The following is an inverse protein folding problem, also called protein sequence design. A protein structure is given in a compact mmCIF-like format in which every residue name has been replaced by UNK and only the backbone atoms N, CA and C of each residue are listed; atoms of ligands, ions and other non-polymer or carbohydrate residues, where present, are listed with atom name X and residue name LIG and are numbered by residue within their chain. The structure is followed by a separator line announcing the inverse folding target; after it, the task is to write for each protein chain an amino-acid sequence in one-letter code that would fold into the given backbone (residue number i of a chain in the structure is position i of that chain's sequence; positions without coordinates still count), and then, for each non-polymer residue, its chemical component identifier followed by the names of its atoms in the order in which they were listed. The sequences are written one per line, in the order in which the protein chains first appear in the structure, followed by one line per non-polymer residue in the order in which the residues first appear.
data_IF_604131356266
#
_entry.id   IF_604131356266
#
_cell.length_a   1.000
_cell.length_b   1.000
_cell.length_c   1.000
_cell.angle_alpha   90.00
_cell.angle_beta   90.00
_cell.angle_gamma   90.00
#
_symmetry.space_group_name_H-M   'P 1'
#
loop_
_entity.id
_entity.type
_entity.pdbx_description
1 polymer ?
#
# COMPACT_ATOMS: atom_id res chain seq x y z
N UNK A 1 -7.01 27.06 17.63
CA UNK A 1 -6.39 25.57 17.71
C UNK A 1 -7.65 24.59 18.51
N UNK A 2 -7.53 24.93 19.72
CA UNK A 2 -8.32 23.71 20.03
C UNK A 2 -9.47 23.16 20.28
N UNK A 3 -10.22 23.86 19.09
CA UNK A 3 -11.74 23.71 17.91
C UNK A 3 -11.52 22.56 17.46
N UNK A 4 -10.56 22.44 16.79
CA UNK A 4 -10.04 21.41 15.70
C UNK A 4 -9.43 20.14 16.40
N UNK A 5 -8.59 20.27 17.89
CA UNK A 5 -8.58 19.27 18.09
C UNK A 5 -9.59 18.89 18.72
N UNK A 6 -10.74 19.32 19.18
CA UNK A 6 -12.03 18.69 19.66
C UNK A 6 -12.51 17.83 18.55
N UNK A 7 -13.12 18.27 17.59
CA UNK A 7 -13.58 18.13 16.42
C UNK A 7 -12.27 16.74 16.08
N UNK A 8 -11.01 16.79 15.87
CA UNK A 8 -10.09 15.01 15.79
C UNK A 8 -10.07 14.14 16.77
N UNK A 9 -10.38 14.86 17.72
CA UNK A 9 -10.90 13.55 19.47
C UNK A 9 -12.33 13.31 19.78
N UNK A 10 -13.13 13.17 18.53
CA UNK A 10 -14.42 12.67 18.55
C UNK A 10 -14.46 11.95 16.94
N UNK A 11 -13.43 11.94 16.50
CA UNK A 11 -13.59 11.15 15.43
C UNK A 11 -12.16 9.63 16.13
N UNK A 12 -12.09 9.78 17.17
CA UNK A 12 -11.40 8.46 17.53
C UNK A 12 -11.90 7.89 18.91
N UNK A 13 -13.18 8.37 19.11
CA UNK A 13 -14.01 7.12 19.88
C UNK A 13 -13.88 5.84 18.84
N UNK A 14 -12.81 4.65 19.44
CA UNK A 14 -13.29 3.15 18.72
C UNK A 14 -14.80 2.89 18.28
N UNK A 15 -14.09 2.62 17.04
CA UNK A 15 -15.56 2.19 16.52
C UNK A 15 -16.10 0.89 17.24
N UNK A 16 -16.88 1.01 18.40
CA UNK A 16 -17.22 -0.11 19.30
C UNK A 16 -18.56 -0.75 17.98
N UNK A 17 -18.67 -2.06 17.68
CA UNK A 17 -19.53 -3.09 17.07
C UNK A 17 -20.86 -2.76 17.60
N UNK A 18 -21.31 -2.15 16.76
CA UNK A 18 -22.62 -2.14 17.21
C UNK A 18 -23.52 -3.28 16.93
N UNK A 19 -24.01 -3.97 18.31
CA UNK A 19 -24.91 -4.81 18.62
C UNK A 19 -26.36 -5.07 18.43
N UNK A 20 -27.08 -5.54 17.48
CA UNK A 20 -28.83 -5.23 17.83
C UNK A 20 -29.32 -6.64 18.16
N UNK A 21 -30.15 -6.57 19.39
CA UNK A 21 -30.46 -7.59 19.39
C UNK A 21 -32.29 -8.06 18.72
N UNK A 22 -32.31 -9.36 18.57
CA UNK A 22 -33.38 -9.85 17.91
C UNK A 22 -34.49 -9.02 17.99
N UNK A 23 -34.79 -8.42 16.97
CA UNK A 23 -36.50 -7.95 17.24
C UNK A 23 -37.68 -8.97 17.86
N UNK A 24 -38.61 -8.44 18.55
CA UNK A 24 -39.42 -8.92 19.29
C UNK A 24 -40.56 -9.00 17.67
N UNK A 25 -40.59 -8.93 16.48
CA UNK A 25 -41.37 -9.33 15.56
C UNK A 25 -40.13 -10.13 14.60
N UNK A 26 -39.10 -10.65 14.81
CA UNK A 26 -38.09 -10.60 14.22
C UNK A 26 -37.93 -10.13 12.78
N UNK A 27 -36.56 -10.52 12.27
CA UNK A 27 -35.78 -9.78 11.42
C UNK A 27 -36.47 -9.70 10.39
N UNK A 28 -37.95 -10.23 9.98
CA UNK A 28 -38.54 -10.50 8.88
C UNK A 28 -39.38 -8.94 8.93
N UNK A 29 -39.62 -8.99 10.02
CA UNK A 29 -40.95 -7.93 10.14
C UNK A 29 -40.41 -6.47 10.72
N UNK A 30 -38.95 -6.69 11.20
CA UNK A 30 -38.59 -5.42 11.16
C UNK A 30 -37.49 -4.91 9.49
N UNK A 31 -37.46 -5.72 8.82
CA UNK A 31 -37.11 -5.05 7.28
C UNK A 31 -38.13 -4.91 6.65
N UNK A 32 -39.36 -5.62 6.81
CA UNK A 32 -40.93 -5.04 6.48
C UNK A 32 -40.77 -3.64 7.14
N UNK A 33 -40.96 -3.39 7.95
CA UNK A 33 -40.96 -2.11 8.62
C UNK A 33 -40.15 -0.79 8.19
N UNK A 34 -38.95 -1.16 8.21
CA UNK A 34 -37.97 -0.09 7.30
C UNK A 34 -37.82 -0.08 6.27
N UNK A 35 -38.01 -0.65 4.77
CA UNK A 35 -38.36 -0.79 3.40
C UNK A 35 -39.19 -0.99 3.06
N UNK A 36 -40.85 -1.20 3.24
CA UNK A 36 -41.83 -1.43 2.86
C UNK A 36 -41.82 -3.07 2.26
N UNK A 37 -43.19 -3.53 2.20
CA UNK A 37 -43.39 -4.41 1.49
C UNK A 37 -42.45 -4.84 0.40
N UNK A 38 -42.73 -3.82 -0.84
CA UNK A 38 -42.28 -3.64 -2.04
C UNK A 38 -40.88 -4.24 -2.33
N UNK A 39 -40.38 -3.16 -1.28
CA UNK A 39 -38.44 -3.66 -1.47
C UNK A 39 -38.36 -4.53 -1.15
N UNK A 40 -39.16 -5.16 0.17
CA UNK A 40 -38.62 -6.70 0.89
C UNK A 40 -38.58 -7.76 0.40
N UNK A 41 -39.87 -8.08 -0.93
CA UNK A 41 -39.91 -9.02 -2.00
C UNK A 41 -38.56 -8.17 -2.71
N UNK A 42 -38.31 -7.32 -3.23
CA UNK A 42 -37.29 -6.63 -4.32
C UNK A 42 -35.57 -7.60 -3.85
N UNK A 43 -35.35 -7.27 -2.78
CA UNK A 43 -34.73 -8.05 -1.74
C UNK A 43 -34.44 -9.63 -1.74
N UNK A 44 -35.92 -10.13 -1.54
CA UNK A 44 -36.20 -11.74 -1.42
C UNK A 44 -35.56 -12.26 -2.60
N UNK A 45 -36.32 -11.52 -4.03
CA UNK A 45 -36.25 -11.71 -5.01
C UNK A 45 -34.11 -11.92 -5.74
N UNK A 46 -33.71 -11.29 -4.80
CA UNK A 46 -32.39 -11.37 -5.35
C UNK A 46 -31.91 -12.72 -4.62
N UNK A 47 -32.43 -12.73 -3.30
CA UNK A 47 -32.12 -13.88 -2.34
C UNK A 47 -31.99 -15.22 -3.48
N UNK A 48 -33.48 -15.32 -3.73
CA UNK A 48 -34.06 -16.35 -4.41
C UNK A 48 -33.38 -16.52 -6.27
N UNK A 49 -32.44 -15.30 -6.29
CA UNK A 49 -31.83 -15.34 -7.67
C UNK A 49 -32.34 -15.33 -8.84
N UNK A 50 -33.35 -14.76 -8.00
CA UNK A 50 -34.54 -14.61 -9.59
C UNK A 50 -34.03 -12.54 -10.15
N UNK A 51 -33.02 -11.94 -9.12
CA UNK A 51 -32.70 -10.52 -9.60
C UNK A 51 -31.57 -10.99 -9.56
N UNK A 52 -30.25 -10.15 -10.15
CA UNK A 52 -29.08 -9.99 -10.29
C UNK A 52 -28.32 -8.72 -9.00
N UNK A 53 -29.60 -8.05 -8.22
CA UNK A 53 -29.13 -6.97 -7.53
C UNK A 53 -30.67 -6.11 -7.43
N UNK A 54 -30.69 -5.11 -5.92
CA UNK A 54 -31.27 -4.24 -6.04
C UNK A 54 -30.92 -3.49 -5.29
N UNK A 55 -31.64 -1.69 -5.68
CA UNK A 55 -30.83 -0.59 -4.79
C UNK A 55 -32.01 -0.33 -3.96
N UNK A 56 -31.58 0.00 -2.44
CA UNK A 56 -32.36 0.29 -1.51
C UNK A 56 -31.97 1.81 -1.16
N UNK A 57 -32.95 2.85 -1.15
CA UNK A 57 -32.56 4.08 -0.16
C UNK A 57 -31.70 3.98 1.04
N UNK A 58 -30.56 4.56 1.29
CA UNK A 58 -29.74 4.54 2.50
C UNK A 58 -30.42 5.78 3.51
N UNK A 59 -30.89 4.71 4.80
CA UNK A 59 -30.78 5.86 5.87
C UNK A 59 -30.13 6.69 6.11
N UNK A 60 -30.27 8.04 6.74
CA UNK A 60 -29.56 9.11 6.77
C UNK A 60 -28.75 8.90 8.45
N UNK A 61 -28.94 8.20 9.19
CA UNK A 61 -28.60 8.51 10.61
C UNK A 61 -27.69 6.87 10.10
N UNK A 62 -26.21 6.58 10.66
CA UNK A 62 -25.65 5.82 10.68
C UNK A 62 -26.11 3.99 11.54
N UNK A 63 -26.30 4.75 12.64
CA UNK A 63 -26.97 3.58 13.50
C UNK A 63 -28.36 2.73 12.20
N UNK A 64 -29.12 3.33 11.41
CA UNK A 64 -30.24 2.63 10.72
C UNK A 64 -29.71 2.20 9.63
N UNK A 65 -28.33 2.72 9.35
CA UNK A 65 -28.16 2.28 8.01
C UNK A 65 -27.14 0.67 8.72
N UNK A 66 -26.96 0.26 9.42
CA UNK A 66 -26.07 -0.72 9.96
C UNK A 66 -27.33 -1.44 10.53
N UNK A 67 -28.41 -0.92 11.53
CA UNK A 67 -29.45 -1.84 11.46
C UNK A 67 -30.12 -2.11 9.93
N UNK A 68 -30.69 -1.87 9.28
CA UNK A 68 -31.13 -2.56 7.77
C UNK A 68 -30.19 -3.44 7.56
N UNK A 69 -29.15 -2.90 6.77
CA UNK A 69 -27.86 -4.30 6.86
C UNK A 69 -27.67 -5.74 7.46
N UNK A 70 -27.80 -5.39 8.99
CA UNK A 70 -28.27 -6.60 10.13
C UNK A 70 -29.25 -7.43 9.95
N UNK A 71 -30.40 -6.39 9.19
CA UNK A 71 -31.62 -7.30 9.02
C UNK A 71 -31.79 -8.13 8.15
N UNK A 72 -31.34 -7.06 7.02
CA UNK A 72 -30.98 -7.83 5.55
C UNK A 72 -30.16 -9.23 5.45
N UNK A 73 -29.14 -8.81 6.16
CA UNK A 73 -27.58 -10.34 6.51
C UNK A 73 -28.44 -11.11 7.62
N UNK A 74 -29.25 -10.80 8.42
CA UNK A 74 -29.86 -12.12 9.32
C UNK A 74 -31.39 -12.46 8.65
N UNK A 75 -31.97 -11.53 8.19
CA UNK A 75 -32.75 -12.97 6.57
C UNK A 75 -32.42 -13.33 5.66
N UNK A 76 -31.19 -12.77 5.35
CA UNK A 76 -30.73 -13.86 4.21
C UNK A 76 -29.03 -13.67 3.99
N UNK A 77 -28.55 -14.66 4.63
CA UNK A 77 -27.20 -15.18 5.10
C UNK A 77 -26.35 -14.96 3.72
N UNK A 78 -27.03 -14.86 2.52
CA UNK A 78 -26.21 -15.17 1.38
C UNK A 78 -26.15 -13.67 0.48
N UNK A 79 -27.15 -12.18 1.12
CA UNK A 79 -26.85 -11.58 0.41
C UNK A 79 -25.77 -10.68 1.34
N UNK A 80 -25.14 -9.46 0.40
CA UNK A 80 -24.26 -8.37 0.94
C UNK A 80 -24.56 -6.72 0.58
N UNK A 81 -24.44 -6.09 1.27
CA UNK A 81 -24.80 -4.86 0.84
C UNK A 81 -23.63 -3.87 0.75
N UNK A 82 -23.58 -3.24 -0.63
CA UNK A 82 -22.58 -2.37 -0.53
C UNK A 82 -23.34 -0.75 -1.22
N UNK A 83 -22.51 -0.01 -0.22
CA UNK A 83 -22.57 1.25 -0.83
C UNK A 83 -22.26 1.91 -2.08
N UNK A 84 -23.15 2.82 -2.93
CA UNK A 84 -22.99 3.57 -3.85
C UNK A 84 -23.08 4.66 -3.58
N UNK A 85 -22.63 5.97 -4.48
CA UNK A 85 -22.62 7.31 -4.05
C UNK A 85 -23.54 7.67 -5.26
N UNK A 86 -24.75 7.84 -5.44
CA UNK A 86 -25.34 8.37 -6.79
C UNK A 86 -24.02 9.58 -7.82
N UNK A 87 -23.65 8.87 -8.70
CA UNK A 87 -22.78 9.83 -9.88
C UNK A 87 -23.53 10.41 -10.78
N UNK A 88 -24.38 11.33 -10.48
CA UNK A 88 -25.11 12.14 -12.13
C UNK A 88 -24.98 13.47 -11.81
N UNK A 89 -24.37 14.66 -12.38
CA UNK A 89 -24.37 15.98 -12.25
C UNK A 89 -25.81 16.74 -12.45
N UNK A 90 -26.81 16.28 -12.08
CA UNK A 90 -28.26 16.81 -12.69
C UNK A 90 -28.93 16.72 -11.72
N UNK A 91 -28.81 16.15 -10.85
CA UNK A 91 -30.33 16.21 -9.74
C UNK A 91 -29.46 16.48 -8.39
N UNK A 92 -30.07 17.60 -7.96
CA UNK A 92 -29.91 18.10 -6.87
C UNK A 92 -30.57 17.56 -5.49
N UNK A 93 -30.32 16.65 -5.38
CA UNK A 93 -30.97 15.44 -3.96
C UNK A 93 -30.10 14.33 -4.23
N UNK A 94 -28.93 14.14 -4.06
CA UNK A 94 -27.90 13.19 -4.61
C UNK A 94 -28.44 11.90 -2.84
N UNK A 95 -29.36 11.06 -2.96
CA UNK A 95 -30.05 9.97 -1.63
C UNK A 95 -28.80 9.09 -1.75
N UNK A 96 -27.61 8.84 -1.10
CA UNK A 96 -27.21 7.58 -0.82
C UNK A 96 -27.99 6.36 -1.53
N UNK A 97 -27.91 5.33 -1.74
CA UNK A 97 -28.01 4.04 -2.04
C UNK A 97 -27.60 2.59 -1.45
N UNK A 98 -28.06 2.04 -1.06
CA UNK A 98 -27.29 0.47 -0.50
C UNK A 98 -27.57 -0.37 -2.24
N UNK A 99 -27.14 -0.96 -2.69
CA UNK A 99 -26.84 -2.01 -3.36
C UNK A 99 -26.48 -3.35 -3.03
N UNK A 100 -27.89 -3.81 -3.17
CA UNK A 100 -28.53 -5.34 -2.80
C UNK A 100 -28.18 -6.37 -3.50
N UNK A 101 -26.83 -7.50 -3.18
CA UNK A 101 -26.53 -8.10 -4.35
C UNK A 101 -26.23 -9.99 -3.83
N UNK A 102 -26.09 -10.69 -4.23
CA UNK A 102 -25.49 -11.99 -4.31
C UNK A 102 -23.86 -12.03 -3.47
N UNK A 103 -23.67 -12.44 -2.21
CA UNK A 103 -22.29 -12.20 -1.64
C UNK A 103 -21.34 -13.53 -2.65
N UNK A 104 -20.33 -12.84 -2.98
CA UNK A 104 -19.63 -13.62 -4.11
C UNK A 104 -19.09 -14.94 -3.57
N UNK A 105 -18.71 -15.03 -2.43
CA UNK A 105 -18.21 -16.71 -1.82
C UNK A 105 -19.70 -17.57 -1.63
N UNK A 106 -20.81 -16.83 -1.39
CA UNK A 106 -21.93 -17.45 -1.37
C UNK A 106 -22.29 -18.13 -2.42
N UNK A 107 -22.56 -17.59 -3.62
CA UNK A 107 -22.39 -17.67 -5.38
C UNK A 107 -21.78 -18.79 -5.38
N UNK A 108 -20.31 -18.62 -5.26
CA UNK A 108 -19.25 -20.03 -5.47
C UNK A 108 -19.70 -20.90 -4.97
N UNK A 109 -20.51 -21.32 -3.87
CA UNK A 109 -20.53 -22.42 -2.70
C UNK A 109 -21.89 -23.06 -3.51
N UNK A 110 -22.85 -22.24 -3.92
CA UNK A 110 -24.20 -22.26 -4.16
C UNK A 110 -23.53 -23.35 -6.00
N UNK A 111 -23.10 -22.64 -6.86
CA UNK A 111 -23.22 -22.85 -8.00
C UNK A 111 -21.72 -24.44 -7.73
N UNK A 112 -21.28 -24.27 -6.66
CA UNK A 112 -20.60 -25.93 -6.71
C UNK A 112 -21.02 -26.81 -6.03
N UNK A 113 -21.91 -26.96 -5.73
CA UNK A 113 -23.38 -27.67 -5.71
C UNK A 113 -23.45 -27.82 -3.95
N UNK A 114 -22.97 -26.89 -3.40
CA UNK A 114 -23.38 -27.45 -1.50
C UNK A 114 -24.76 -27.36 -1.74
N UNK A 115 -25.42 -27.64 -0.56
CA UNK A 115 -26.98 -27.45 -0.49
C UNK A 115 -27.16 -26.09 0.47
N UNK A 116 -28.69 -25.01 0.39
CA UNK A 116 -28.78 -24.20 0.23
C UNK A 116 -28.49 -23.67 1.90
N UNK A 117 -28.78 -24.89 2.80
CA UNK A 117 -28.75 -24.88 4.09
C UNK A 117 -27.62 -25.08 4.40
N UNK A 118 -26.60 -25.39 4.06
CA UNK A 118 -25.43 -25.53 4.53
C UNK A 118 -24.06 -23.70 3.98
N UNK A 119 -25.41 -23.06 2.76
CA UNK A 119 -24.22 -21.84 2.52
C UNK A 119 -24.95 -21.05 3.47
N UNK A 120 -25.94 -21.05 3.86
CA UNK A 120 -26.82 -20.02 4.98
C UNK A 120 -26.07 -20.42 6.35
N UNK A 121 -26.15 -21.37 6.75
CA UNK A 121 -25.21 -21.54 8.03
C UNK A 121 -23.69 -20.97 7.76
N UNK A 122 -22.77 -21.70 6.68
CA UNK A 122 -21.54 -21.27 6.40
C UNK A 122 -21.39 -19.57 6.82
N UNK A 123 -22.03 -18.89 5.64
CA UNK A 123 -22.26 -17.19 5.59
C UNK A 123 -22.56 -16.92 7.01
N UNK A 124 -23.40 -17.58 7.82
CA UNK A 124 -23.95 -16.62 9.69
C UNK A 124 -22.88 -17.16 10.17
N UNK A 125 -22.20 -18.58 9.79
CA UNK A 125 -20.57 -18.61 10.89
C UNK A 125 -20.19 -17.86 10.35
N UNK A 126 -19.58 -17.11 8.98
CA UNK A 126 -18.36 -16.38 8.62
C UNK A 126 -18.67 -14.87 9.54
N UNK A 127 -20.28 -14.63 9.43
CA UNK A 127 -20.49 -13.10 9.84
C UNK A 127 -20.68 -12.95 11.78
N UNK A 128 -21.12 -13.54 11.99
CA UNK A 128 -20.44 -14.14 13.68
C UNK A 128 -19.06 -13.89 13.88
N UNK A 129 -18.36 -14.57 12.95
CA UNK A 129 -16.73 -14.22 13.16
C UNK A 129 -16.28 -15.22 14.04
N UNK A 130 -14.65 -14.94 14.13
CA UNK A 130 -13.86 -15.91 15.29
C UNK A 130 -14.03 -15.80 16.98
N UNK A 131 -14.49 -14.55 16.85
CA UNK A 131 -14.47 -14.10 18.06
C UNK A 131 -15.73 -14.29 18.97
N UNK A 132 -16.77 -15.46 18.05
CA UNK A 132 -18.19 -15.97 19.18
C UNK A 132 -18.18 -17.17 19.77
N UNK A 133 -18.15 -17.52 20.68
CA UNK A 133 -17.88 -18.38 21.94
C UNK A 133 -18.66 -19.47 21.19
N UNK A 134 -19.78 -19.76 20.10
CA UNK A 134 -20.05 -21.09 19.30
C UNK A 134 -18.96 -20.99 18.21
N UNK A 135 -17.94 -20.04 17.75
CA UNK A 135 -17.00 -20.24 17.20
C UNK A 135 -15.93 -21.25 17.21
N UNK A 136 -15.31 -21.17 18.55
CA UNK A 136 -14.91 -22.42 19.09
C UNK A 136 -15.38 -24.00 18.93
N UNK A 137 -16.56 -24.17 18.88
CA UNK A 137 -16.95 -25.69 18.67
C UNK A 137 -16.50 -26.01 16.98
N UNK A 138 -16.90 -25.10 16.27
CA UNK A 138 -17.26 -25.00 15.03
C UNK A 138 -18.12 -25.29 14.50
N UNK A 139 -18.52 -24.98 13.28
CA UNK A 139 -19.80 -25.33 12.64
C UNK A 139 -20.16 -26.85 11.85
N UNK A 140 -21.21 -27.64 12.23
CA UNK A 140 -21.01 -29.35 11.50
C UNK A 140 -21.95 -28.90 10.00
N UNK A 141 -21.34 -29.54 9.00
CA UNK A 141 -22.35 -29.16 7.45
C UNK A 141 -23.14 -30.28 7.59
N UNK A 142 -24.37 -30.19 7.20
CA UNK A 142 -24.98 -31.54 6.46
C UNK A 142 -24.50 -32.24 5.31
N UNK A 143 -24.20 -33.47 4.88
CA UNK A 143 -23.77 -34.46 4.07
C UNK A 143 -24.29 -35.57 4.42
N UNK A 144 -24.47 -36.63 2.96
CA UNK A 144 -24.24 -37.73 2.83
C UNK A 144 -22.96 -38.63 3.76
N UNK A 145 -23.43 -39.42 4.64
CA UNK A 145 -21.93 -40.58 5.03
C UNK A 145 -21.21 -41.17 3.95
N UNK A 146 -20.99 -40.43 3.26
CA UNK A 146 -19.98 -40.78 1.94
C UNK A 146 -18.70 -40.08 2.11
N UNK A 147 -17.45 -40.54 1.75
CA UNK A 147 -16.42 -40.14 1.97
C UNK A 147 -16.48 -39.14 0.74
N UNK A 148 -17.10 -39.53 -0.39
CA UNK A 148 -17.18 -38.48 -1.96
C UNK A 148 -17.22 -37.16 -1.39
N UNK A 149 -18.55 -37.16 -0.74
CA UNK A 149 -19.71 -35.70 -0.08
C UNK A 149 -18.76 -35.23 0.79
N UNK A 150 -18.44 -35.66 1.11
CA UNK A 150 -17.22 -34.84 2.53
C UNK A 150 -16.17 -34.39 1.77
N UNK A 151 -15.47 -35.31 0.94
CA UNK A 151 -13.85 -34.93 -0.05
C UNK A 151 -14.78 -33.69 -0.83
N UNK A 152 -15.95 -33.42 -1.31
CA UNK A 152 -16.41 -32.11 -2.51
C UNK A 152 -16.46 -31.22 -1.80
N UNK A 153 -17.04 -31.42 -0.55
CA UNK A 153 -17.33 -30.35 0.77
C UNK A 153 -15.95 -29.54 1.09
N UNK A 154 -15.05 -30.96 1.33
CA UNK A 154 -13.44 -29.83 1.94
C UNK A 154 -13.16 -29.24 0.84
N UNK A 155 -13.27 -29.61 -0.54
CA UNK A 155 -12.41 -28.89 -1.71
C UNK A 155 -12.82 -27.79 -1.84
N UNK A 156 -14.25 -27.41 -2.01
CA UNK A 156 -15.34 -26.48 -2.50
C UNK A 156 -14.58 -25.43 -0.70
N UNK A 157 -14.81 -25.80 -0.10
CA UNK A 157 -14.87 -24.66 1.04
C UNK A 157 -12.95 -24.38 1.06
N UNK A 158 -12.09 -24.96 1.01
CA UNK A 158 -10.72 -24.54 0.91
C UNK A 158 -10.43 -24.00 -0.05
N UNK A 159 -11.09 -24.11 -1.39
CA UNK A 159 -11.08 -23.53 -3.14
C UNK A 159 -11.66 -22.19 -2.79
N UNK A 160 -12.74 -21.88 -2.01
CA UNK A 160 -13.30 -20.31 -2.43
C UNK A 160 -13.05 -19.94 -0.89
N UNK A 161 -12.72 -20.58 0.38
CA UNK A 161 -12.67 -19.93 1.25
C UNK A 161 -11.40 -19.98 2.01
N UNK A 162 -10.36 -19.12 2.33
CA UNK A 162 -9.33 -18.96 3.06
C UNK A 162 -9.19 -18.57 4.79
N UNK A 163 -10.46 -17.97 5.13
CA UNK A 163 -10.68 -18.19 6.33
C UNK A 163 -11.47 -19.33 7.50
N UNK A 164 -11.20 -20.33 6.74
CA UNK A 164 -11.98 -21.73 7.59
C UNK A 164 -10.99 -23.11 6.95
N UNK A 165 -11.25 -23.70 8.53
CA UNK A 165 -10.78 -24.74 8.29
C UNK A 165 -11.34 -26.03 8.46
N UNK A 166 -11.66 -26.91 7.37
CA UNK A 166 -12.55 -28.25 7.77
C UNK A 166 -11.46 -29.27 8.10
N UNK A 167 -12.27 -29.87 9.09
CA UNK A 167 -11.91 -31.56 9.66
C UNK A 167 -12.99 -32.33 9.68
N UNK A 168 -12.68 -33.66 9.52
CA UNK A 168 -13.52 -34.48 9.32
C UNK A 168 -13.54 -35.21 11.21
N UNK A 169 -15.02 -35.03 11.59
CA UNK A 169 -14.68 -35.93 13.15
C UNK A 169 -15.67 -36.56 13.44
N UNK A 170 -15.38 -37.81 13.79
CA UNK A 170 -16.31 -38.82 14.07
C UNK A 170 -16.77 -38.96 15.33
N UNK A 171 -18.24 -39.12 15.52
CA UNK A 171 -19.24 -39.11 16.76
C UNK A 171 -19.71 -39.70 16.33
N UNK A 172 -19.65 -40.97 17.47
CA UNK A 172 -21.19 -41.90 17.46
C UNK A 172 -20.74 -42.84 16.50
N UNK A 173 -19.76 -43.36 15.92
CA UNK A 173 -19.22 -44.26 14.37
C UNK A 173 -19.80 -43.66 13.00
N UNK A 174 -20.33 -42.08 13.32
CA UNK A 174 -20.97 -41.44 11.70
C UNK A 174 -19.77 -40.18 11.75
N UNK A 175 -18.65 -40.16 10.59
CA UNK A 175 -18.05 -39.37 9.98
C UNK A 175 -18.98 -37.64 9.55
N UNK A 176 -18.50 -36.98 10.19
CA UNK A 176 -18.79 -35.54 10.57
C UNK A 176 -18.20 -34.61 9.88
N UNK A 177 -18.63 -33.90 8.77
CA UNK A 177 -18.00 -32.39 8.29
C UNK A 177 -17.64 -31.01 9.19
N UNK A 178 -16.66 -30.66 9.71
CA UNK A 178 -16.55 -29.72 10.92
C UNK A 178 -15.88 -28.50 10.50
N UNK A 179 -16.38 -27.34 10.60
CA UNK A 179 -15.42 -26.35 10.21
C UNK A 179 -15.12 -25.55 10.95
N UNK A 180 -14.09 -25.07 11.12
CA UNK A 180 -13.34 -24.25 11.93
C UNK A 180 -12.66 -22.81 11.43
N UNK A 181 -12.65 -21.61 11.90
CA UNK A 181 -11.91 -20.65 11.90
C UNK A 181 -10.11 -21.27 11.78
N UNK A 182 -9.88 -21.03 10.83
CA UNK A 182 -8.09 -20.84 10.73
C UNK A 182 -7.81 -20.00 12.00
N UNK A 183 -6.91 -20.58 12.88
CA UNK A 183 -6.29 -19.77 13.85
C UNK A 183 -5.29 -18.75 13.42
N UNK A 184 -5.83 -17.50 13.44
CA UNK A 184 -5.44 -16.00 13.48
C UNK A 184 -3.98 -16.17 13.99
N UNK A 185 -3.00 -16.31 12.77
CA UNK A 185 -1.55 -16.02 13.15
C UNK A 185 -1.69 -14.88 13.29
N UNK A 186 -1.47 -14.40 14.60
CA UNK A 186 -0.96 -12.89 14.88
C UNK A 186 0.10 -12.46 14.50
N UNK A 187 0.82 -13.20 13.06
CA UNK A 187 1.16 -11.99 12.52
C UNK A 187 0.07 -11.14 12.27
N UNK A 188 0.59 -10.18 12.75
CA UNK A 188 -0.27 -8.93 11.84
C UNK A 188 0.27 -9.16 10.46
N UNK A 189 0.20 -9.68 9.38
CA UNK A 189 0.49 -8.77 8.18
C UNK A 189 0.33 -7.00 8.75
N UNK A 190 1.76 -6.51 8.61
CA UNK A 190 1.82 -4.88 8.59
C UNK A 190 1.50 -5.23 6.63
N UNK A 191 0.32 -4.48 7.00
CA UNK A 191 0.28 -4.11 5.25
C UNK A 191 1.51 -3.44 5.27
N UNK A 192 2.60 -3.99 5.00
CA UNK A 192 4.02 -3.11 4.25
C UNK A 192 3.22 -2.46 2.81
N UNK A 193 2.83 -1.24 2.87
CA UNK A 193 1.95 -0.66 1.93
C UNK A 193 2.60 -1.10 0.31
N UNK A 194 2.45 -2.50 -0.55
CA UNK A 194 2.84 -2.47 -2.05
C UNK A 194 2.22 -1.35 -2.53
N UNK A 195 1.39 -0.69 -2.46
CA UNK A 195 0.46 0.17 -3.01
C UNK A 195 1.58 1.57 -3.74
N UNK A 196 2.80 2.04 -3.00
CA UNK A 196 3.23 2.58 -3.07
C UNK A 196 4.22 2.31 -4.47
N UNK A 197 4.93 0.68 -4.65
CA UNK A 197 5.52 0.42 -5.73
C UNK A 197 4.92 0.38 -6.76
N UNK A 198 3.35 -0.28 -6.63
CA UNK A 198 2.68 -0.35 -7.76
C UNK A 198 2.54 1.15 -8.44
N UNK A 199 2.03 2.16 -7.86
CA UNK A 199 1.90 3.24 -7.98
C UNK A 199 3.14 4.29 -8.54
N UNK A 200 4.40 3.65 -8.07
CA UNK A 200 5.44 3.95 -8.43
C UNK A 200 5.84 3.81 -10.35
N UNK A 201 5.08 2.46 -10.30
CA UNK A 201 5.29 1.57 -11.69
C UNK A 201 4.60 1.90 -13.00
N UNK A 202 2.95 2.26 -12.22
CA UNK A 202 2.00 2.25 -12.67
C UNK A 202 0.96 3.30 -12.99
N UNK A 203 2.16 4.83 -12.45
CA UNK A 203 1.67 6.12 -12.34
C UNK A 203 2.67 6.74 -12.76
N UNK A 204 3.38 6.19 -13.61
CA UNK A 204 4.52 7.31 -14.43
C UNK A 204 3.69 8.00 -15.27
N UNK A 205 4.18 9.58 -15.20
CA UNK A 205 3.75 10.46 -16.26
C UNK A 205 4.46 10.57 -17.20
N UNK A 206 3.69 10.96 -18.66
CA UNK A 206 4.80 10.73 -19.68
C UNK A 206 4.76 10.08 -20.65
N UNK A 207 3.61 8.85 -20.01
CA UNK A 207 3.61 7.63 -20.95
C UNK A 207 2.79 7.64 -22.03
N UNK A 208 3.19 6.87 -22.89
CA UNK A 208 2.64 6.62 -24.32
C UNK A 208 0.77 6.79 -24.04
N UNK A 209 0.17 6.74 -25.49
CA UNK A 209 -1.28 6.82 -24.93
C UNK A 209 -1.75 4.93 -24.70
N UNK A 210 -0.68 4.08 -25.57
CA UNK A 210 -1.41 3.11 -25.26
C UNK A 210 -1.08 2.44 -24.15
N UNK A 211 0.22 3.22 -23.36
CA UNK A 211 0.68 2.52 -21.91
C UNK A 211 -0.19 3.25 -20.63
N UNK A 212 -0.40 4.53 -21.02
CA UNK A 212 -1.37 5.32 -20.30
C UNK A 212 -2.84 4.49 -19.97
N UNK A 213 -3.44 4.29 -21.06
CA UNK A 213 -4.33 3.66 -21.23
C UNK A 213 -4.31 1.81 -20.55
N UNK A 214 -3.59 0.94 -21.12
CA UNK A 214 -3.17 0.20 -20.28
C UNK A 214 -3.21 0.11 -18.58
N UNK A 215 -2.85 0.94 -17.98
CA UNK A 215 -3.02 1.54 -16.34
C UNK A 215 -4.01 1.85 -15.99
N UNK A 216 -4.59 2.69 -16.81
CA UNK A 216 -6.20 2.98 -16.35
C UNK A 216 -6.84 1.81 -16.43
N UNK A 217 -6.61 0.70 -17.23
CA UNK A 217 -7.63 -0.45 -16.91
C UNK A 217 -7.48 -1.07 -15.85
N UNK A 218 -6.22 -1.09 -15.26
CA UNK A 218 -5.51 -1.72 -14.75
C UNK A 218 -6.44 -1.18 -13.00
N UNK A 219 -6.27 0.61 -12.87
CA UNK A 219 -6.30 1.27 -12.27
C UNK A 219 -7.77 1.61 -11.07
N UNK A 220 -8.99 1.13 -12.38
CA UNK A 220 -9.75 1.99 -12.24
C UNK A 220 -10.70 0.56 -12.34
N UNK A 221 -10.58 -0.96 -13.18
CA UNK A 221 -11.82 -1.45 -13.11
C UNK A 221 -10.57 -2.62 -12.93
N UNK A 222 -9.60 -2.86 -11.89
CA UNK A 222 -8.91 -3.88 -11.52
C UNK A 222 -8.57 -5.08 -12.72
N UNK A 223 -8.88 -4.75 -13.79
CA UNK A 223 -8.45 -5.84 -14.89
C UNK A 223 -7.45 -5.84 -15.61
N UNK A 224 -6.55 -7.09 -14.97
CA UNK A 224 -5.59 -7.35 -15.04
C UNK A 224 -4.85 -7.70 -16.85
N UNK A 225 -5.87 -8.75 -16.78
CA UNK A 225 -6.12 -9.19 -18.27
C UNK A 225 -5.98 -8.02 -19.73
N UNK A 226 -6.73 -7.24 -19.73
CA UNK A 226 -7.04 -5.86 -20.18
C UNK A 226 -5.76 -5.45 -20.20
N UNK A 227 -5.28 -4.58 -19.09
CA UNK A 227 -4.10 -3.96 -18.93
C UNK A 227 -2.62 -4.89 -19.37
N UNK A 228 -2.60 -5.96 -19.25
CA UNK A 228 -1.78 -6.63 -19.95
C UNK A 228 -1.56 -6.34 -21.62
N UNK A 229 -3.10 -7.24 -22.13
CA UNK A 229 -3.10 -7.09 -23.28
C UNK A 229 -2.33 -5.48 -24.06
N UNK A 230 -2.45 -4.45 -23.46
CA UNK A 230 -2.78 -3.06 -23.76
C UNK A 230 -1.32 -2.49 -23.53
N UNK A 231 -0.79 -3.03 -22.72
CA UNK A 231 0.97 -2.66 -22.25
C UNK A 231 2.06 -2.91 -23.31
N UNK A 232 2.56 -1.38 -23.76
CA UNK A 232 3.55 -1.66 -24.58
C UNK A 232 4.61 -2.58 -24.17
N UNK A 233 5.43 -3.16 -25.30
CA UNK A 233 6.08 -4.41 -24.80
C UNK A 233 7.79 -4.17 -24.50
N UNK A 234 8.31 -2.62 -24.34
CA UNK A 234 8.96 -1.83 -24.10
C UNK A 234 9.15 -1.47 -22.74
N UNK A 235 8.26 -1.67 -21.73
CA UNK A 235 7.41 -1.44 -20.58
C UNK A 235 7.43 -2.75 -19.46
N UNK A 236 8.69 -3.58 -19.93
CA UNK A 236 8.88 -4.95 -19.00
C UNK A 236 9.02 -4.98 -18.00
N UNK A 237 8.69 -3.80 -16.94
CA UNK A 237 8.58 -3.91 -15.48
C UNK A 237 7.21 -4.16 -15.06
N UNK A 238 6.28 -3.42 -15.56
CA UNK A 238 4.66 -2.85 -15.60
C UNK A 238 4.72 -4.19 -16.27
N UNK A 239 4.66 -4.80 -17.53
CA UNK A 239 4.43 -6.26 -17.67
C UNK A 239 4.79 -7.13 -16.54
N UNK A 240 5.87 -7.34 -16.37
CA UNK A 240 6.06 -8.42 -15.13
C UNK A 240 5.41 -7.80 -14.12
N UNK A 241 5.07 -6.63 -13.67
CA UNK A 241 4.23 -6.82 -12.01
C UNK A 241 2.80 -7.60 -12.71
N UNK A 242 2.58 -6.87 -14.01
CA UNK A 242 0.89 -6.96 -14.39
C UNK A 242 0.77 -9.09 -14.15
N UNK A 243 1.63 -9.58 -15.23
CA UNK A 243 2.11 -10.77 -14.79
C UNK A 243 2.07 -11.63 -13.51
N UNK A 244 2.57 -10.43 -12.46
CA UNK A 244 2.96 -11.62 -11.35
C UNK A 244 1.12 -11.20 -11.25
N UNK A 245 0.95 -10.36 -10.72
CA UNK A 245 -0.90 -9.79 -10.48
C UNK A 245 -2.00 -11.12 -11.24
N UNK A 246 -1.38 -11.55 -12.42
CA UNK A 246 -2.68 -12.85 -13.47
C UNK A 246 -1.82 -13.97 -12.76
N UNK A 247 -1.09 -13.96 -12.01
CA UNK A 247 -0.49 -15.57 -11.69
C UNK A 247 -0.83 -16.10 -10.36
N UNK A 248 -0.56 -14.85 -9.11
CA UNK A 248 -1.11 -14.89 -8.04
C UNK A 248 -1.54 -14.33 -7.02
N UNK A 249 -2.54 -13.70 -8.31
CA UNK A 249 -3.69 -13.02 -7.80
C UNK A 249 -3.86 -11.50 -7.59
N UNK A 250 -4.73 -10.65 -7.95
CA UNK A 250 -5.21 -9.36 -8.20
C UNK A 250 -4.68 -8.82 -6.64
N UNK A 251 -4.67 -9.32 -5.26
CA UNK A 251 -4.35 -8.71 -4.58
C UNK A 251 -3.02 -9.06 -3.80
N UNK A 252 -1.91 -9.94 -4.43
CA UNK A 252 -0.90 -10.62 -4.31
C UNK A 252 0.51 -9.72 -4.81
N UNK A 253 0.11 -8.48 -4.19
CA UNK A 253 1.40 -7.39 -4.63
C UNK A 253 2.91 -7.56 -3.95
N UNK A 254 3.05 -8.47 -3.19
CA UNK A 254 4.50 -8.28 -2.76
C UNK A 254 4.64 -9.90 -3.89
N UNK A 255 4.09 -10.85 -4.35
CA UNK A 255 4.87 -11.47 -5.06
C UNK A 255 4.94 -11.28 -6.64
N UNK A 256 3.90 -9.82 -6.99
CA UNK A 256 3.68 -9.43 -8.23
C UNK A 256 5.48 -8.62 -8.58
N UNK A 257 5.29 -7.43 -7.23
CA UNK A 257 6.62 -7.01 -7.35
C UNK A 257 8.07 -7.97 -7.33
N UNK A 258 7.96 -9.15 -6.22
CA UNK A 258 9.06 -9.95 -6.64
C UNK A 258 9.23 -10.52 -8.05
N UNK A 259 8.48 -10.72 -8.55
CA UNK A 259 8.09 -10.80 -10.44
C UNK A 259 9.65 -9.91 -11.36
N UNK A 260 9.59 -8.87 -10.79
CA UNK A 260 11.03 -8.06 -11.26
C UNK A 260 11.52 -8.32 -10.81
N UNK A 261 12.78 -8.47 -11.65
CA UNK A 261 14.58 -8.85 -11.36
C UNK A 261 14.92 -7.71 -10.03
N UNK A 262 15.71 -8.84 -9.34
CA UNK A 262 16.76 -8.25 -8.00
C UNK A 262 17.02 -6.81 -8.38
N UNK A 263 17.37 -7.17 -9.56
CA UNK A 263 18.63 -5.61 -9.86
C UNK A 263 17.33 -4.55 -10.27
N UNK A 264 16.66 -4.36 -11.20
CA UNK A 264 15.33 -3.12 -11.11
C UNK A 264 14.66 -2.85 -9.68
N UNK A 265 14.49 -3.91 -9.15
CA UNK A 265 13.97 -3.61 -7.40
C UNK A 265 14.95 -2.75 -6.65
N UNK A 266 16.35 -2.90 -6.61
CA UNK A 266 17.55 -2.25 -6.22
C UNK A 266 17.71 -1.20 -6.71
N UNK A 267 17.61 -0.73 -7.71
CA UNK A 267 17.44 0.51 -8.61
C UNK A 267 16.66 1.64 -8.02
N UNK A 268 15.30 0.96 -7.90
CA UNK A 268 14.14 1.70 -6.82
C UNK A 268 14.62 1.91 -5.86
N UNK A 269 15.18 1.25 -4.85
CA UNK A 269 15.39 1.54 -3.21
C UNK A 269 16.69 2.74 -3.67
N UNK A 270 17.13 2.74 -4.58
CA UNK A 270 18.86 3.71 -4.38
C UNK A 270 18.10 4.52 -5.15
N UNK A 271 17.38 4.97 -6.35
CA UNK A 271 16.72 5.74 -6.56
C UNK A 271 16.30 7.20 -5.59
N UNK A 272 15.61 5.93 -4.51
CA UNK A 272 14.90 6.83 -2.80
C UNK A 272 15.83 7.03 -2.38
N UNK A 273 16.92 6.45 -2.19
CA UNK A 273 18.50 7.16 -1.13
C UNK A 273 18.66 8.00 -1.97
N UNK A 274 19.11 8.49 -3.25
CA UNK A 274 19.30 9.62 -3.52
C UNK A 274 18.34 10.70 -3.36
N UNK A 275 16.76 10.63 -3.78
CA UNK A 275 15.73 11.39 -3.04
C UNK A 275 16.26 11.84 -1.71
N UNK A 276 16.05 11.18 -0.74
CA UNK A 276 16.55 11.38 0.47
C UNK A 276 17.94 12.17 1.34
N UNK A 277 18.88 11.68 -0.14
CA UNK A 277 20.27 12.32 0.17
C UNK A 277 19.50 13.69 -0.49
N UNK A 278 19.57 13.99 -1.40
CA UNK A 278 19.39 15.44 -1.70
C UNK A 278 18.35 16.44 -0.75
N UNK A 279 17.24 15.92 -0.24
CA UNK A 279 16.65 16.73 0.57
C UNK A 279 17.50 16.73 1.81
N UNK A 280 17.95 16.08 2.30
CA UNK A 280 18.75 16.21 3.24
C UNK A 280 20.26 17.20 3.18
N UNK A 281 20.86 17.09 2.41
CA UNK A 281 22.10 17.82 1.19
C UNK A 281 20.94 19.34 1.59
N UNK A 282 20.42 19.55 0.72
CA UNK A 282 19.71 20.77 0.89
C UNK A 282 19.34 21.26 2.17
N UNK A 283 18.70 20.66 3.25
CA UNK A 283 18.65 20.82 4.45
C UNK A 283 19.60 21.60 5.27
N UNK A 284 20.92 20.67 5.09
CA UNK A 284 21.97 20.79 5.64
C UNK A 284 22.59 22.44 5.56
N UNK A 285 22.43 22.20 3.81
CA UNK A 285 22.96 23.33 3.06
C UNK A 285 22.27 24.63 3.62
N UNK A 286 21.04 24.92 3.76
CA UNK A 286 20.29 25.88 4.30
C UNK A 286 20.12 26.36 5.79
N UNK A 287 20.18 25.24 6.37
CA UNK A 287 20.43 25.57 8.02
C UNK A 287 21.97 25.51 8.20
N UNK A 288 22.88 25.06 8.44
CA UNK A 288 23.92 25.48 8.46
C UNK A 288 24.85 26.15 7.71
N UNK A 289 24.63 26.55 6.53
CA UNK A 289 25.67 27.43 5.45
C UNK A 289 26.33 26.45 4.74
N UNK A 290 27.44 27.07 4.19
CA UNK A 290 28.83 26.32 3.44
C UNK A 290 29.74 26.12 4.52
N UNK A 291 29.56 26.28 6.14
CA UNK A 291 31.01 26.12 6.87
C UNK A 291 30.95 24.28 7.59
N UNK A 292 31.69 23.79 7.59
CA UNK A 292 31.84 22.20 8.55
C UNK A 292 31.15 22.87 10.03
N UNK A 293 30.07 21.70 10.10
CA UNK A 293 30.04 22.37 11.74
C UNK A 293 29.82 21.00 12.66
N UNK A 294 29.93 21.18 13.91
CA UNK A 294 29.83 20.02 14.91
C UNK A 294 28.66 19.16 14.69
N UNK A 295 29.16 17.75 14.28
CA UNK A 295 27.86 16.36 14.57
C UNK A 295 27.69 16.19 12.54
N UNK A 296 28.51 16.88 11.48
CA UNK A 296 28.64 16.47 10.75
C UNK A 296 29.33 15.24 10.67
N UNK A 297 29.37 14.52 9.47
CA UNK A 297 30.17 13.08 8.94
C UNK A 297 31.27 13.55 8.19
N UNK A 298 32.61 13.30 8.59
CA UNK A 298 33.45 13.14 7.82
C UNK A 298 34.31 11.90 7.77
N UNK A 299 35.18 11.72 6.51
CA UNK A 299 36.23 10.06 6.22
C UNK A 299 37.11 10.23 7.71
N UNK A 300 36.87 8.93 8.44
CA UNK A 300 37.93 8.65 8.90
C UNK A 300 39.48 8.34 8.55
N UNK A 301 40.72 9.70 8.67
CA UNK A 301 41.71 8.99 8.64
C UNK A 301 42.35 7.80 9.15
N UNK A 302 43.22 6.97 8.25
CA UNK A 302 42.95 5.43 8.70
C UNK A 302 44.20 5.24 9.69
N UNK A 303 43.73 4.73 10.41
CA UNK A 303 44.16 3.37 11.27
C UNK A 303 43.11 2.73 12.52
N UNK A 304 42.41 2.77 12.94
CA UNK A 304 41.36 2.62 13.42
C UNK A 304 40.74 0.89 13.04
N UNK A 305 40.66 -0.09 13.12
CA UNK A 305 40.22 -1.52 12.77
C UNK A 305 38.23 -1.31 13.76
N UNK A 306 37.97 0.33 13.91
CA UNK A 306 36.58 0.36 13.67
C UNK A 306 35.69 -0.19 12.45
N UNK A 307 34.89 -0.98 12.47
CA UNK A 307 33.76 -1.10 10.92
C UNK A 307 32.98 -0.39 10.24
N UNK A 308 33.64 0.65 10.99
CA UNK A 308 32.80 2.49 10.30
C UNK A 308 33.78 2.86 9.81
N UNK A 309 33.99 3.51 8.12
CA UNK A 309 35.23 4.53 8.01
C UNK A 309 34.69 6.00 8.25
N UNK A 310 33.70 6.44 9.11
CA UNK A 310 33.40 8.14 8.94
C UNK A 310 33.41 8.24 10.50
N UNK A 311 33.36 9.15 11.07
CA UNK A 311 33.85 9.55 11.79
C UNK A 311 32.15 10.96 12.26
N UNK A 312 32.08 11.36 13.66
CA UNK A 312 31.28 12.78 13.70
C UNK A 312 32.04 13.75 14.11
N UNK A 313 31.66 15.18 13.52
CA UNK A 313 32.84 16.09 13.83
C UNK A 313 32.69 16.43 15.03
N UNK A 314 33.36 17.48 15.85
CA UNK A 314 33.43 18.09 16.79
C UNK A 314 33.09 19.24 17.02
N UNK A 315 32.69 20.17 17.90
CA UNK A 315 33.32 21.55 17.73
C UNK A 315 34.97 22.20 17.30
N UNK A 316 35.42 22.22 18.37
CA UNK A 316 36.62 22.21 17.86
C UNK A 316 37.54 21.62 16.48
N UNK A 317 37.23 20.45 16.31
CA UNK A 317 37.68 19.99 14.70
C UNK A 317 36.97 21.06 13.54
N UNK A 318 35.65 21.04 14.03
CA UNK A 318 34.76 21.90 12.96
C UNK A 318 35.36 23.72 12.86
N UNK A 319 35.55 23.95 13.96
CA UNK A 319 36.46 25.61 13.90
C UNK A 319 37.94 25.71 13.42
N UNK A 320 38.60 24.17 13.47
CA UNK A 320 39.88 23.89 13.05
C UNK A 320 40.08 23.82 11.52
N UNK A 321 38.91 23.17 10.89
CA UNK A 321 38.86 22.71 9.31
C UNK A 321 38.63 23.81 8.42
N UNK A 322 37.45 24.62 9.39
CA UNK A 322 37.17 25.78 8.90
C UNK A 322 37.87 26.29 8.24
N UNK A 323 38.76 26.99 9.46
CA UNK A 323 40.01 28.07 9.56
C UNK A 323 41.06 28.10 9.04
N UNK A 324 41.65 25.98 8.63
CA UNK A 324 42.97 25.78 8.08
C UNK A 324 43.00 25.46 6.65
N UNK A 325 41.19 25.11 5.97
CA UNK A 325 40.74 24.69 4.88
C UNK A 325 39.51 25.63 4.26
N UNK A 326 40.22 26.06 2.92
CA UNK A 326 38.68 27.16 2.23
C UNK A 326 37.95 25.76 1.57
N UNK A 327 37.76 24.82 1.52
CA UNK A 327 37.29 23.64 1.05
C UNK A 327 37.01 22.67 1.89
N UNK A 328 36.95 22.56 3.07
CA UNK A 328 36.93 22.55 4.31
C UNK A 328 35.02 21.34 4.24
N UNK A 329 34.18 22.11 3.34
CA UNK A 329 32.60 21.26 3.29
C UNK A 329 32.78 20.49 2.17
N UNK A 330 33.92 19.89 1.52
CA UNK A 330 33.99 19.11 0.51
C UNK A 330 34.22 17.96 1.44
N UNK A 331 35.22 17.96 3.08
CA UNK A 331 34.90 16.73 3.46
C UNK A 331 33.63 15.85 4.13
N UNK A 332 32.51 17.00 4.21
CA UNK A 332 31.17 16.66 4.67
C UNK A 332 30.65 15.56 4.10
N UNK A 333 30.73 14.10 4.71
CA UNK A 333 29.77 13.25 4.08
C UNK A 333 28.19 13.31 4.44
N UNK A 334 27.25 13.26 3.45
CA UNK A 334 25.82 12.62 4.11
C UNK A 334 25.68 10.71 3.65
N UNK A 335 25.27 10.79 4.35
CA UNK A 335 24.62 8.99 4.06
C UNK A 335 23.68 8.95 3.31
N UNK A 336 23.55 7.98 2.07
CA UNK A 336 22.57 6.76 2.13
C UNK A 336 21.85 6.11 2.88
N UNK A 337 20.49 6.32 3.28
CA UNK A 337 19.89 5.62 4.81
C UNK A 337 20.12 4.61 4.31
N UNK A 338 20.30 3.42 5.28
CA UNK A 338 21.03 1.88 5.27
C UNK A 338 20.71 1.14 6.81
N UNK A 339 21.27 0.02 6.67
CA UNK A 339 21.03 -0.96 7.86
C UNK A 339 22.38 -0.89 8.45
N UNK A 340 23.59 -0.29 7.78
CA UNK A 340 24.82 0.08 8.51
C UNK A 340 25.66 1.36 8.14
N UNK A 341 24.68 2.40 8.12
CA UNK A 341 25.63 3.87 8.15
C UNK A 341 24.78 4.56 9.58
N UNK A 342 25.61 5.49 9.59
CA UNK A 342 25.82 6.59 10.55
C UNK A 342 24.76 7.82 10.44
N UNK A 343 23.94 8.10 10.86
CA UNK A 343 23.36 9.26 10.73
C UNK A 343 24.46 10.84 11.66
N UNK A 344 24.39 11.49 10.75
CA UNK A 344 24.93 13.03 11.67
C UNK A 344 24.35 13.02 12.67
N UNK A 345 25.06 13.40 14.01
CA UNK A 345 24.32 14.06 14.95
C UNK A 345 23.93 15.33 15.23
N UNK A 346 24.03 16.02 14.24
CA UNK A 346 23.00 17.52 14.31
C UNK A 346 21.89 17.53 13.92
N UNK A 347 21.36 18.70 13.69
CA UNK A 347 20.04 18.64 13.52
C UNK A 347 19.24 18.12 11.91
N UNK A 348 20.56 17.81 10.98
CA UNK A 348 20.32 17.09 9.74
C UNK A 348 19.35 15.52 9.97
N UNK A 349 19.96 14.90 11.60
CA UNK A 349 19.53 13.43 11.60
C UNK A 349 17.88 13.67 11.83
N UNK A 350 17.50 14.45 12.33
CA UNK A 350 15.93 14.79 12.82
C UNK A 350 15.27 14.82 11.41
N UNK A 351 15.94 15.65 10.46
CA UNK A 351 15.39 15.51 9.24
C UNK A 351 15.05 14.88 8.36
N UNK A 352 16.29 14.14 8.71
CA UNK A 352 16.53 12.71 7.88
C UNK A 352 15.26 11.39 8.38
N UNK A 353 15.43 11.31 9.63
CA UNK A 353 14.36 10.56 10.19
C UNK A 353 12.95 11.06 10.05
N UNK A 354 13.03 12.20 9.91
CA UNK A 354 11.26 12.97 9.89
C UNK A 354 10.88 12.27 8.20
N UNK A 355 11.69 12.82 7.60
CA UNK A 355 11.44 12.56 5.85
C UNK A 355 10.90 10.98 5.55
N UNK A 356 11.89 10.16 6.22
CA UNK A 356 11.55 8.41 6.63
C UNK A 356 9.91 7.96 6.91
N UNK A 357 10.18 8.72 8.59
CA UNK A 357 8.98 8.88 8.99
C UNK A 357 7.66 8.80 8.01
N UNK A 358 7.51 9.79 7.44
CA UNK A 358 6.47 10.52 6.85
C UNK A 358 6.41 9.81 5.81
N UNK A 359 7.72 9.07 4.77
CA UNK A 359 7.50 8.11 4.01
C UNK A 359 7.10 6.79 4.20
N UNK A 360 6.96 6.22 5.32
CA UNK A 360 6.68 5.48 5.93
C UNK A 360 7.76 4.21 5.62
N UNK A 361 9.22 4.82 5.43
CA UNK A 361 10.19 4.17 4.88
C UNK A 361 11.38 3.78 5.76
N UNK A 362 11.28 4.53 7.04
CA UNK A 362 12.01 4.01 8.57
C UNK A 362 12.60 2.54 8.74
N UNK A 363 11.47 1.94 8.59
CA UNK A 363 12.22 0.24 9.01
C UNK A 363 12.52 -0.18 7.95
N UNK A 364 12.20 -0.22 7.15
CA UNK A 364 12.84 -0.55 5.80
C UNK A 364 14.46 0.06 5.31
N UNK A 365 14.31 0.98 5.42
CA UNK A 365 15.51 1.81 5.82
C UNK A 365 17.10 1.29 6.48
N UNK A 366 16.31 1.54 8.15
CA UNK A 366 17.62 1.64 9.25
C UNK A 366 17.47 0.29 9.88
N UNK A 367 16.60 -0.75 9.90
CA UNK A 367 16.10 -2.03 10.42
C UNK A 367 16.69 -3.28 9.70
N UNK A 368 15.77 -3.34 9.19
CA UNK A 368 15.57 -5.32 8.18
C UNK A 368 15.32 -4.91 6.51
N UNK A 369 16.09 -3.98 6.07
CA UNK A 369 15.80 -3.50 4.48
C UNK A 369 16.84 -4.59 3.70
N UNK A 370 17.01 -4.61 2.56
CA UNK A 370 17.99 -5.08 1.54
C UNK A 370 19.16 -3.91 1.58
N UNK A 371 19.32 -2.79 1.87
CA UNK A 371 20.07 -1.86 1.26
C UNK A 371 20.85 -1.81 2.62
N UNK A 372 22.17 -1.49 2.23
CA UNK A 372 23.15 -1.68 3.37
C UNK A 372 23.80 -0.06 3.94
N UNK A 373 23.30 0.74 2.89
CA UNK A 373 23.31 1.98 2.59
C UNK A 373 24.83 2.82 2.11
N UNK A 374 25.13 3.48 2.18
CA UNK A 374 26.62 4.10 1.55
C UNK A 374 26.52 5.59 2.12
N UNK A 375 27.74 6.33 1.96
CA UNK A 375 28.24 7.89 2.17
C UNK A 375 28.43 8.39 0.93
N UNK A 376 28.17 9.84 0.31
CA UNK A 376 28.25 10.70 -0.48
C UNK A 376 28.87 11.98 0.07
N UNK A 377 29.96 12.56 -0.79
CA UNK A 377 30.08 13.59 -0.17
C UNK A 377 29.13 14.65 -0.57
N UNK A 378 28.70 15.91 0.42
CA UNK A 378 27.90 16.77 0.48
C UNK A 378 28.32 17.95 -1.05
N UNK A 379 29.52 18.18 -0.94
CA UNK A 379 29.61 19.05 -2.34
C UNK A 379 30.66 18.21 -2.89
N UNK A 380 31.32 18.31 -4.53
CA UNK A 380 32.28 18.00 -4.84
C UNK A 380 32.64 19.19 -6.04
N UNK A 381 33.84 19.60 -6.05
CA UNK A 381 34.60 20.27 -6.91
C UNK A 381 34.67 20.32 -8.49
N UNK A 382 34.57 20.12 -9.40
CA UNK A 382 35.06 19.94 -10.63
C UNK A 382 36.81 20.08 -10.83
N UNK A 383 37.52 19.08 -11.10
CA UNK A 383 38.81 19.00 -11.71
C UNK A 383 39.58 20.12 -12.93
N UNK A 384 40.05 20.22 -12.79
CA UNK A 384 41.04 20.79 -14.58
C UNK A 384 39.77 21.97 -15.37
N UNK A 385 39.22 22.80 -14.33
CA UNK A 385 37.98 23.77 -15.23
C UNK A 385 38.32 24.73 -16.36
N UNK A 386 38.31 24.46 -17.62
CA UNK A 386 38.53 25.01 -18.55
C UNK A 386 36.98 25.60 -19.31
N UNK A 387 37.37 26.92 -19.71
CA UNK A 387 36.05 27.52 -20.26
C UNK A 387 36.81 28.70 -21.29
N UNK A 388 35.68 28.35 -22.14
CA UNK A 388 36.23 29.60 -23.62
C UNK A 388 34.35 30.06 -24.12
N UNK A 389 34.79 30.96 -24.34
CA UNK A 389 33.44 31.97 -25.20
C UNK A 389 33.91 31.77 -26.08
N UNK A 390 32.46 31.20 -27.28
CA UNK A 390 33.05 31.52 -28.36
C UNK A 390 31.60 32.26 -29.00
N UNK A 391 31.98 33.43 -30.39
CA UNK A 391 30.89 33.93 -30.82
C UNK A 391 30.50 33.45 -31.82
N UNK A 392 29.38 32.91 -32.01
CA UNK A 392 28.99 32.41 -33.22
C UNK A 392 27.95 33.13 -33.72
N UNK A 393 29.44 33.60 -35.39
CA UNK A 393 29.28 34.55 -36.09
C UNK A 393 27.61 34.12 -37.12
N UNK A 394 27.21 32.88 -37.32
CA UNK A 394 25.92 32.78 -37.92
C UNK A 394 24.50 33.48 -37.15
N UNK A 395 24.67 32.69 -35.85
CA UNK A 395 23.53 32.93 -35.03
C UNK A 395 23.48 34.08 -34.43
N UNK A 396 24.14 35.03 -34.19
CA UNK A 396 24.42 36.12 -32.98
C UNK A 396 24.68 35.77 -31.53
N UNK A 397 24.76 34.53 -31.18
CA UNK A 397 24.85 33.84 -30.10
C UNK A 397 25.63 33.77 -29.06
N UNK A 398 26.42 33.56 -28.41
CA UNK A 398 27.04 33.26 -27.65
C UNK A 398 27.29 32.27 -26.97
N UNK A 399 28.27 31.44 -27.37
CA UNK A 399 28.69 29.89 -26.80
C UNK A 399 29.38 30.02 -25.52
N UNK A 400 28.74 28.93 -24.92
CA UNK A 400 30.26 28.77 -23.37
C UNK A 400 30.24 27.47 -24.07
N UNK A 401 31.85 26.83 -23.87
CA UNK A 401 32.78 25.96 -24.25
C UNK A 401 32.87 25.80 -22.47
N UNK A 402 32.38 24.37 -22.02
CA UNK A 402 33.44 24.13 -20.43
C UNK A 402 33.99 22.72 -20.71
N UNK A 403 35.17 22.70 -20.27
CA UNK A 403 35.61 21.32 -20.01
C UNK A 403 36.17 21.58 -18.68
N UNK A 404 35.80 20.19 -17.92
CA UNK A 404 36.05 19.63 -16.18
C UNK A 404 35.94 18.14 -16.91
N UNK A 405 36.72 17.59 -15.36
CA UNK A 405 36.76 16.34 -14.85
C UNK A 405 35.64 16.19 -13.85
N UNK A 406 35.13 15.05 -13.44
CA UNK A 406 34.46 14.69 -12.35
C UNK A 406 34.54 13.25 -11.60
N UNK A 407 34.47 13.38 -10.20
CA UNK A 407 34.59 12.22 -9.41
C UNK A 407 33.41 11.04 -9.58
N UNK A 408 33.47 10.18 -9.62
CA UNK A 408 32.58 8.94 -10.09
C UNK A 408 31.45 8.87 -8.88
N UNK A 409 30.03 9.35 -9.78
CA UNK A 409 28.71 9.56 -8.92
C UNK A 409 28.40 10.55 -8.98
N UNK A 410 29.50 11.53 -9.77
CA UNK A 410 28.99 13.07 -9.69
C UNK A 410 27.98 13.23 -11.16
N UNK A 411 27.52 13.95 -11.26
CA UNK A 411 26.78 14.63 -12.31
C UNK A 411 27.18 15.68 -13.35
N UNK A 412 27.65 16.11 -14.72
CA UNK A 412 27.91 16.90 -15.25
C UNK A 412 26.66 18.23 -15.80
N UNK A 413 25.86 17.88 -15.47
CA UNK A 413 24.48 18.31 -15.30
C UNK A 413 24.27 18.88 -14.47
N UNK A 414 24.37 18.76 -12.96
CA UNK A 414 24.65 19.59 -11.99
C UNK A 414 25.62 20.62 -11.39
N UNK A 415 26.69 20.23 -12.09
CA UNK A 415 27.88 21.42 -12.44
C UNK A 415 27.30 22.48 -13.37
N UNK A 416 26.81 22.31 -14.11
CA UNK A 416 26.24 22.58 -15.16
C UNK A 416 24.63 23.76 -14.66
N UNK A 417 24.42 23.23 -14.23
CA UNK A 417 22.74 24.03 -13.10
C UNK A 417 23.27 25.06 -12.29
N UNK A 418 24.73 24.53 -11.90
CA UNK A 418 25.78 25.56 -10.77
C UNK A 418 25.95 26.77 -11.73
N UNK A 419 26.49 26.77 -12.56
CA UNK A 419 27.27 27.43 -13.30
C UNK A 419 25.80 28.28 -13.92
N UNK A 420 24.94 27.90 -14.53
CA UNK A 420 23.94 28.53 -15.45
C UNK A 420 22.95 29.45 -14.79
N UNK A 421 22.72 28.79 -12.98
CA UNK A 421 21.68 29.18 -12.21
C UNK A 421 20.48 28.78 -12.78
N UNK A 422 20.21 27.86 -13.47
CA UNK A 422 19.32 27.57 -14.09
C UNK A 422 18.44 25.85 -14.06
N UNK A 423 17.68 25.76 -14.10
CA UNK A 423 17.15 24.30 -14.03
C UNK A 423 17.47 23.51 -15.77
N UNK A 424 18.02 22.53 -15.65
CA UNK A 424 18.31 22.06 -17.44
C UNK A 424 17.66 20.72 -17.64
#
# INVERSE_FOLDING_TARGET
MKVLEAKRAAQKVKKEKLVFERPAGGWRSALTELIGAEEANKVESVAKCQADGCFLLSPEEFQDRVYLQVCIQNCFPGLDCKMQNASTPEDQGGVQQIHVLLDPVYKKFRDGGMALENCDRLLTFLRKGAGDGAASKGLELEHEDTKEARTALHRLISKHSSCFKTKTETRNGVQRLVVHFLPKSNKKRKRSQPQVYLQFTLQKEGDSEDAARAKQMYLELNDVEAAMKLMPLGLSVERQILQGLKRYGCDAFEQAVKNVPFSRRVMYMHSYQSYLFNRMASFRLRHYGAKVVAGDLIQCDGQSESACPVKIVTVEEAETLNNERKDALALVLLPLPGTKVMLPSNATKAACLKLMEDGGTKNALCESGPVKGAYRSLVSFPHDLEWVWEEDQDKAALSLQLSFSLDSGCFATMCLREVLRSDI
#
